data_IF_641699691181
#
_entry.id   IF_641699691181
#
_cell.length_a   1.000
_cell.length_b   1.000
_cell.length_c   1.000
_cell.angle_alpha   90.00
_cell.angle_beta   90.00
_cell.angle_gamma   90.00
#
_symmetry.space_group_name_H-M   'P 1'
#
loop_
_entity.id
_entity.type
_entity.pdbx_description
1 polymer ?
#
# COMPACT_ATOMS: atom_id res chain seq x y z
N UNK A 1 14.05 15.05 -65.23
CA UNK A 1 14.78 14.97 -66.14
C UNK A 1 15.96 15.77 -65.93
N UNK A 2 17.56 15.12 -66.48
CA UNK A 2 18.69 15.24 -65.49
C UNK A 2 20.05 15.92 -65.64
N UNK A 3 20.89 15.82 -65.17
CA UNK A 3 22.28 15.68 -65.30
C UNK A 3 23.43 16.41 -64.38
N UNK A 4 23.53 15.21 -63.78
CA UNK A 4 25.47 14.97 -64.55
C UNK A 4 26.28 15.75 -63.93
N UNK A 5 27.15 14.85 -62.78
CA UNK A 5 28.64 15.03 -62.55
C UNK A 5 29.25 15.53 -63.90
N UNK A 6 31.01 15.91 -63.61
CA UNK A 6 31.95 14.97 -62.74
C UNK A 6 32.83 15.85 -61.81
N UNK A 7 33.74 14.97 -60.82
CA UNK A 7 34.96 14.89 -60.77
C UNK A 7 36.72 15.38 -61.33
N UNK A 8 37.43 15.69 -60.89
CA UNK A 8 38.76 15.34 -60.59
C UNK A 8 39.46 15.98 -59.59
N UNK A 9 40.48 15.37 -59.05
CA UNK A 9 41.57 15.31 -58.73
C UNK A 9 42.48 16.02 -58.71
N UNK A 10 43.30 15.87 -57.44
CA UNK A 10 44.81 15.88 -57.64
C UNK A 10 45.74 16.09 -56.43
N UNK A 11 46.32 15.66 -55.80
CA UNK A 11 47.49 15.32 -55.58
C UNK A 11 48.42 16.29 -54.88
N UNK A 12 49.05 16.16 -53.60
CA UNK A 12 50.62 15.85 -52.88
C UNK A 12 50.50 16.06 -51.20
N UNK A 13 51.50 15.16 -50.81
CA UNK A 13 52.25 14.91 -49.66
C UNK A 13 53.22 15.59 -49.23
N UNK A 14 53.91 15.99 -48.48
CA UNK A 14 54.18 15.50 -46.95
C UNK A 14 55.09 16.90 -46.14
N UNK A 15 54.46 16.72 -44.56
CA UNK A 15 55.80 17.43 -44.32
C UNK A 15 55.10 17.08 -42.62
N UNK A 16 56.06 16.24 -42.20
CA UNK A 16 56.03 16.03 -40.46
C UNK A 16 56.17 16.78 -39.82
N UNK A 17 55.02 17.49 -38.48
CA UNK A 17 55.67 18.24 -37.33
C UNK A 17 54.98 17.45 -36.49
N UNK A 18 55.80 16.88 -35.73
CA UNK A 18 55.55 16.37 -34.09
C UNK A 18 55.18 17.56 -33.48
N UNK A 19 54.06 17.53 -33.39
CA UNK A 19 53.57 18.42 -31.93
C UNK A 19 52.71 17.28 -30.75
N UNK A 20 53.86 17.04 -29.69
CA UNK A 20 53.12 16.83 -28.53
C UNK A 20 52.04 17.43 -27.85
N UNK A 21 50.87 17.23 -28.08
CA UNK A 21 49.79 17.39 -27.41
C UNK A 21 49.26 17.03 -26.31
N UNK A 22 49.81 17.29 -25.06
CA UNK A 22 49.56 16.65 -23.59
C UNK A 22 48.02 16.81 -23.78
N UNK A 23 47.03 15.97 -23.90
CA UNK A 23 45.31 15.49 -23.54
C UNK A 23 45.29 15.85 -21.87
N UNK A 24 45.54 16.79 -21.15
CA UNK A 24 45.00 16.13 -20.00
C UNK A 24 43.52 15.93 -20.27
N UNK A 25 43.45 14.82 -19.75
CA UNK A 25 41.95 14.27 -19.25
C UNK A 25 41.37 14.65 -18.35
N UNK A 26 40.96 16.09 -18.33
CA UNK A 26 40.02 16.57 -17.43
C UNK A 26 38.53 15.46 -16.73
N UNK A 27 38.94 14.81 -15.83
CA UNK A 27 37.79 13.74 -15.56
C UNK A 27 36.91 14.89 -15.34
N UNK A 28 35.85 15.48 -16.01
CA UNK A 28 34.68 16.25 -15.34
C UNK A 28 34.22 15.30 -14.22
N UNK A 29 34.43 15.72 -13.04
CA UNK A 29 33.57 14.90 -11.69
C UNK A 29 32.54 16.11 -11.89
N UNK A 30 31.05 15.25 -12.33
CA UNK A 30 29.67 16.29 -12.74
C UNK A 30 28.89 16.32 -11.16
N UNK A 31 29.91 16.92 -10.46
CA UNK A 31 29.44 16.86 -8.88
C UNK A 31 27.78 17.14 -9.00
N UNK A 32 27.37 16.01 -8.09
CA UNK A 32 25.92 16.13 -7.83
C UNK A 32 25.80 18.04 -7.28
N UNK A 33 24.46 18.36 -7.20
CA UNK A 33 24.61 19.65 -7.03
C UNK A 33 24.49 20.33 -5.73
N UNK A 34 25.87 20.19 -5.28
CA UNK A 34 25.83 20.71 -3.52
C UNK A 34 25.15 21.49 -3.42
N UNK A 35 23.96 21.41 -2.41
CA UNK A 35 22.92 22.28 -1.97
C UNK A 35 23.97 23.20 -1.16
N UNK A 36 23.78 24.61 -1.72
CA UNK A 36 24.48 25.82 -1.00
C UNK A 36 23.63 26.07 0.55
N UNK A 37 24.23 25.93 1.73
CA UNK A 37 23.41 26.13 2.57
C UNK A 37 24.00 27.22 3.16
N UNK A 38 23.46 28.21 3.52
CA UNK A 38 24.04 29.41 4.46
C UNK A 38 24.17 29.43 5.64
N UNK A 39 24.78 29.36 6.40
CA UNK A 39 25.65 29.32 7.64
C UNK A 39 24.41 27.82 8.38
N UNK A 40 26.04 27.12 9.20
CA UNK A 40 25.27 26.14 10.23
C UNK A 40 24.95 24.78 10.07
N UNK A 41 25.40 23.32 9.62
CA UNK A 41 24.86 21.98 9.42
C UNK A 41 23.69 22.09 8.60
N UNK A 42 23.73 21.74 6.88
CA UNK A 42 22.62 20.84 6.68
C UNK A 42 22.51 19.90 7.06
N UNK A 43 21.32 19.77 8.42
CA UNK A 43 20.92 18.46 8.69
C UNK A 43 20.41 17.93 6.78
N UNK A 44 21.11 16.78 6.73
CA UNK A 44 20.35 16.14 5.46
C UNK A 44 19.45 15.63 5.75
N UNK A 45 18.14 15.95 5.11
CA UNK A 45 16.69 15.57 5.21
C UNK A 45 16.48 14.44 4.67
N UNK A 46 16.25 13.60 5.27
CA UNK A 46 16.22 11.71 4.87
C UNK A 46 15.04 11.92 3.83
N UNK A 47 15.37 11.68 2.68
CA UNK A 47 14.07 11.41 2.10
C UNK A 47 13.32 10.50 1.98
N UNK A 48 11.67 10.56 1.85
CA UNK A 48 10.72 9.95 2.43
C UNK A 48 9.97 9.28 1.55
N UNK A 49 9.74 7.89 1.59
CA UNK A 49 8.83 6.97 0.46
C UNK A 49 7.48 6.53 2.02
N UNK A 50 6.37 7.15 0.87
CA UNK A 50 5.05 6.58 1.25
C UNK A 50 4.35 5.54 1.18
N UNK A 51 4.00 4.43 1.92
CA UNK A 51 3.35 3.02 1.63
C UNK A 51 1.70 3.19 2.30
N UNK A 52 0.88 3.81 0.83
CA UNK A 52 -0.24 3.11 1.47
C UNK A 52 -0.96 2.08 1.75
N UNK A 53 -2.20 2.15 2.58
CA UNK A 53 -3.02 1.15 2.78
C UNK A 53 -4.01 0.27 2.07
N UNK A 54 -4.50 -0.49 2.25
CA UNK A 54 -6.15 -1.31 1.93
C UNK A 54 -6.98 0.14 1.19
N UNK A 55 -7.27 -0.20 -0.38
CA UNK A 55 -7.74 1.09 -0.95
C UNK A 55 -7.40 2.30 -0.56
N UNK A 56 -5.98 2.46 -0.33
CA UNK A 56 -5.44 3.93 -0.23
C UNK A 56 -4.41 4.29 -0.98
N UNK A 57 -4.41 3.84 -2.69
CA UNK A 57 -4.25 4.50 -3.85
C UNK A 57 -5.51 4.42 -5.00
N UNK A 58 -5.05 5.18 -5.53
CA UNK A 58 -5.87 5.11 -7.05
C UNK A 58 -5.73 3.88 -7.76
N UNK A 59 -6.53 3.73 -8.23
CA UNK A 59 -6.71 2.44 -9.71
C UNK A 59 -7.29 3.19 -10.69
N UNK A 60 -6.46 2.83 -12.03
CA UNK A 60 -7.60 2.89 -13.34
C UNK A 60 -7.62 1.84 -13.88
N UNK A 61 -8.69 1.77 -15.01
CA UNK A 61 -9.01 0.52 -15.94
C UNK A 61 -9.22 0.95 -17.14
N UNK A 62 -8.83 0.06 -18.14
CA UNK A 62 -9.56 0.09 -19.43
C UNK A 62 -10.21 -1.22 -20.05
N UNK A 63 -11.35 -0.79 -20.72
CA UNK A 63 -12.09 -1.87 -20.81
C UNK A 63 -12.23 -2.42 -22.13
N UNK A 64 -12.53 -3.84 -22.49
CA UNK A 64 -12.94 -4.35 -24.15
C UNK A 64 -13.50 -6.05 -23.69
N UNK A 65 -14.69 -5.47 -23.23
CA UNK A 65 -15.11 -6.72 -22.53
C UNK A 65 -16.47 -7.36 -23.52
N UNK A 66 -16.22 -9.28 -23.37
CA UNK A 66 -17.27 -9.68 -24.18
C UNK A 66 -18.66 -9.30 -23.85
N UNK A 67 -18.79 -9.34 -22.69
CA UNK A 67 -20.10 -9.04 -22.33
C UNK A 67 -20.16 -8.06 -20.81
N UNK A 68 -21.49 -7.38 -20.57
CA UNK A 68 -21.24 -6.40 -19.40
C UNK A 68 -22.75 -7.18 -18.89
N UNK A 69 -22.81 -6.61 -17.50
CA UNK A 69 -23.74 -6.89 -16.35
C UNK A 69 -24.96 -6.02 -16.20
N UNK A 70 -25.13 -5.29 -17.03
CA UNK A 70 -25.80 -3.95 -16.88
C UNK A 70 -25.78 -3.55 -18.46
N UNK A 71 -26.83 -2.74 -19.19
CA UNK A 71 -27.20 -1.90 -20.47
C UNK A 71 -26.14 -0.73 -20.01
N UNK A 72 -26.37 -0.28 -18.91
CA UNK A 72 -25.67 1.10 -19.04
C UNK A 72 -24.11 0.99 -18.57
N UNK A 73 -23.39 -0.30 -18.31
CA UNK A 73 -22.00 -0.55 -18.24
C UNK A 73 -21.44 -0.10 -19.77
N UNK A 74 -20.03 0.54 -19.54
CA UNK A 74 -19.06 0.53 -21.03
C UNK A 74 -18.92 -0.75 -20.91
N UNK A 75 -18.68 -1.32 -22.24
CA UNK A 75 -18.27 -2.45 -22.84
C UNK A 75 -16.88 -1.96 -23.39
N UNK A 76 -16.60 -1.24 -23.41
CA UNK A 76 -15.48 -0.63 -24.54
C UNK A 76 -14.93 0.52 -23.83
N UNK A 77 -13.56 1.28 -23.24
CA UNK A 77 -13.21 2.43 -23.19
C UNK A 77 -12.07 2.64 -24.41
N UNK A 78 -11.96 4.25 -24.90
CA UNK A 78 -10.45 4.28 -25.46
C UNK A 78 -8.94 4.04 -24.73
N UNK A 79 -9.10 4.86 -23.21
CA UNK A 79 -8.12 5.25 -22.48
C UNK A 79 -8.17 4.92 -21.03
N UNK A 80 -7.65 4.84 -20.52
CA UNK A 80 -7.57 4.22 -18.72
C UNK A 80 -8.60 5.36 -18.03
N UNK A 81 -9.43 4.85 -17.19
CA UNK A 81 -10.63 5.67 -16.71
C UNK A 81 -10.15 5.07 -14.91
N UNK A 82 -10.51 6.16 -14.30
CA UNK A 82 -10.33 5.99 -12.97
C UNK A 82 -11.34 5.15 -12.15
N UNK A 83 -10.75 3.86 -11.88
CA UNK A 83 -11.60 2.61 -11.10
C UNK A 83 -11.93 3.04 -9.74
N UNK A 84 -10.94 3.84 -8.85
CA UNK A 84 -11.09 3.86 -7.57
C UNK A 84 -10.42 5.13 -7.48
N UNK A 85 -10.55 6.47 -6.68
CA UNK A 85 -12.04 6.22 -6.03
C UNK A 85 -12.77 7.11 -7.10
N UNK A 86 -13.96 6.70 -7.66
CA UNK A 86 -14.59 7.25 -8.78
C UNK A 86 -16.22 7.59 -7.46
N UNK A 87 -16.50 8.31 -7.28
CA UNK A 87 -17.74 8.25 -6.41
C UNK A 87 -19.08 7.75 -7.70
N UNK A 88 -18.78 8.18 -8.80
CA UNK A 88 -20.10 8.39 -9.53
C UNK A 88 -20.25 7.01 -10.27
N UNK A 89 -19.49 5.96 -10.10
CA UNK A 89 -19.05 4.59 -10.38
C UNK A 89 -19.77 3.97 -8.91
N UNK A 90 -19.85 4.67 -8.15
CA UNK A 90 -20.16 3.81 -6.36
C UNK A 90 -22.12 4.06 -6.24
N UNK A 91 -22.51 4.73 -7.17
CA UNK A 91 -24.13 5.70 -7.07
C UNK A 91 -24.94 3.81 -7.25
N UNK A 92 -26.13 3.65 -7.25
CA UNK A 92 -27.23 3.12 -7.53
C UNK A 92 -27.44 2.96 -9.16
N UNK A 93 -27.12 1.46 -9.36
CA UNK A 93 -27.06 1.18 -11.39
C UNK A 93 -25.85 1.09 -11.24
N UNK A 94 -24.60 2.02 -11.30
CA UNK A 94 -23.53 2.41 -11.64
C UNK A 94 -22.82 1.02 -11.22
N UNK A 95 -22.84 1.03 -9.36
CA UNK A 95 -22.22 -0.02 -8.89
C UNK A 95 -21.72 -1.46 -9.00
N UNK A 96 -23.02 -2.44 -9.79
CA UNK A 96 -22.78 -3.16 -10.73
C UNK A 96 -21.73 -3.65 -11.63
N UNK A 97 -21.87 -2.57 -12.34
CA UNK A 97 -20.66 -1.81 -13.30
C UNK A 97 -19.19 -1.94 -13.17
N UNK A 98 -19.09 -1.53 -11.99
CA UNK A 98 -18.25 -0.64 -11.03
C UNK A 98 -17.59 -2.55 -10.10
N UNK A 99 -18.22 -3.12 -9.58
CA UNK A 99 -18.65 -4.72 -9.20
C UNK A 99 -17.64 -5.05 -10.24
N UNK A 100 -18.00 -5.71 -11.27
CA UNK A 100 -17.80 -6.10 -12.66
C UNK A 100 -16.30 -5.78 -12.94
N UNK A 101 -15.88 -4.90 -12.77
CA UNK A 101 -14.76 -4.02 -13.15
C UNK A 101 -13.43 -4.22 -12.45
N UNK A 102 -13.99 -4.04 -10.93
CA UNK A 102 -12.97 -3.70 -10.14
C UNK A 102 -12.48 -5.77 -9.15
N UNK A 103 -13.51 -6.57 -9.25
CA UNK A 103 -13.32 -7.93 -8.91
C UNK A 103 -12.19 -8.34 -9.30
N UNK A 104 -11.84 -9.20 -8.66
CA UNK A 104 -10.73 -10.40 -8.70
C UNK A 104 -11.61 -11.70 -9.17
N UNK A 105 -10.89 -12.52 -10.21
CA UNK A 105 -11.31 -13.75 -10.18
C UNK A 105 -9.72 -14.81 -9.63
N UNK A 106 -10.66 -15.76 -8.95
CA UNK A 106 -9.61 -16.94 -8.34
C UNK A 106 -9.30 -17.76 -9.54
N UNK A 107 -8.21 -18.32 -9.93
CA UNK A 107 -7.58 -18.91 -10.82
C UNK A 107 -6.89 -20.45 -9.90
N UNK A 108 -8.04 -21.48 -9.61
CA UNK A 108 -7.52 -22.79 -9.22
C UNK A 108 -6.53 -23.11 -9.61
N UNK A 109 -6.02 -23.31 -11.10
CA UNK A 109 -5.09 -23.81 -11.38
C UNK A 109 -3.71 -23.10 -11.11
N UNK A 110 -3.75 -21.97 -11.50
CA UNK A 110 -2.54 -21.12 -11.28
C UNK A 110 -2.52 -20.47 -9.33
N UNK A 111 -3.50 -20.72 -8.93
CA UNK A 111 -3.61 -20.46 -7.49
C UNK A 111 -3.14 -18.77 -7.44
N UNK A 112 -4.10 -18.21 -8.12
CA UNK A 112 -3.67 -16.48 -8.40
C UNK A 112 -5.05 -15.97 -8.96
N UNK A 113 -5.09 -15.23 -8.19
CA UNK A 113 -6.05 -13.65 -9.12
C UNK A 113 -5.74 -13.14 -10.39
N UNK A 114 -6.70 -12.93 -10.49
CA UNK A 114 -6.53 -12.48 -12.54
C UNK A 114 -8.15 -11.18 -12.54
N UNK A 115 -7.78 -10.44 -13.27
CA UNK A 115 -9.04 -9.32 -13.27
C UNK A 115 -9.78 -9.69 -14.61
N UNK A 116 -11.51 -10.13 -14.34
CA UNK A 116 -12.26 -10.07 -15.43
C UNK A 116 -11.90 -9.99 -16.80
N UNK A 117 -12.39 -11.00 -17.49
CA UNK A 117 -12.20 -10.98 -18.90
C UNK A 117 -12.29 -10.11 -20.00
N UNK A 118 -11.56 -9.14 -20.60
CA UNK A 118 -11.48 -7.58 -21.04
C UNK A 118 -11.03 -6.52 -19.91
N UNK A 119 -10.85 -6.71 -18.74
CA UNK A 119 -10.57 -5.36 -17.85
C UNK A 119 -9.31 -5.67 -17.47
N UNK A 120 -8.75 -4.47 -18.13
CA UNK A 120 -7.34 -4.05 -17.92
C UNK A 120 -6.93 -3.17 -16.24
N UNK A 121 -6.24 -3.74 -15.51
CA UNK A 121 -6.36 -2.67 -14.17
C UNK A 121 -4.84 -2.60 -14.00
N UNK A 122 -4.74 -1.05 -13.97
CA UNK A 122 -3.21 -0.73 -13.70
C UNK A 122 -3.31 0.38 -12.40
N UNK A 123 -1.86 0.29 -11.91
CA UNK A 123 -1.80 1.27 -10.55
C UNK A 123 -0.75 2.40 -11.05
N UNK A 124 -1.30 3.80 -11.24
CA UNK A 124 -0.89 4.82 -11.39
C UNK A 124 0.48 5.30 -10.74
N UNK A 125 1.12 6.24 -11.48
CA UNK A 125 1.61 7.17 -10.30
C UNK A 125 2.62 6.28 -9.49
N UNK A 126 3.36 5.47 -10.16
CA UNK A 126 4.38 4.82 -8.78
C UNK A 126 6.12 5.83 -8.61
N UNK A 127 6.14 6.30 -7.82
CA UNK A 127 6.89 7.37 -7.38
C UNK A 127 6.68 8.51 -7.15
N UNK A 128 5.21 8.97 -7.62
CA UNK A 128 4.99 9.72 -7.37
C UNK A 128 3.92 10.05 -6.09
N UNK A 129 3.25 10.72 -5.60
CA UNK A 129 2.48 11.20 -4.32
C UNK A 129 1.20 11.78 -4.82
N UNK A 130 0.69 11.97 -5.83
CA UNK A 130 -0.64 12.58 -6.29
C UNK A 130 -1.59 10.89 -5.92
N UNK A 131 -1.28 9.84 -6.23
CA UNK A 131 -2.90 9.04 -6.22
C UNK A 131 -2.82 8.33 -4.58
N UNK A 132 -1.88 8.85 -3.92
CA UNK A 132 -1.85 8.83 -2.60
C UNK A 132 -2.11 10.01 -2.07
N UNK A 133 -2.28 11.13 -2.16
CA UNK A 133 -3.00 12.28 -1.49
C UNK A 133 -4.23 12.17 -1.82
N UNK A 134 -4.99 12.01 -2.77
CA UNK A 134 -5.88 11.97 -2.85
C UNK A 134 -6.71 10.62 -3.56
N UNK A 135 -7.52 10.28 -2.78
CA UNK A 135 -8.14 8.93 -4.11
C UNK A 135 -8.97 9.35 -4.90
N UNK A 136 -9.59 9.69 -5.09
CA UNK A 136 -10.66 10.73 -5.89
C UNK A 136 -9.71 11.90 -6.87
N UNK A 137 -9.54 11.40 -7.58
CA UNK A 137 -8.82 13.01 -9.01
C UNK A 137 -9.75 14.22 -8.91
N UNK A 138 -10.31 14.23 -8.66
CA UNK A 138 -11.41 15.31 -8.31
C UNK A 138 -10.97 16.17 -7.35
N UNK A 139 -10.10 15.55 -6.15
CA UNK A 139 -9.80 16.12 -5.15
C UNK A 139 -10.71 16.23 -3.82
N UNK A 140 -11.97 15.93 -3.77
CA UNK A 140 -13.20 15.81 -3.07
C UNK A 140 -12.26 15.66 -1.30
N UNK A 141 -12.68 16.38 -0.79
CA UNK A 141 -12.25 15.64 1.04
C UNK A 141 -12.85 14.23 1.52
N UNK A 142 -13.79 13.48 0.94
CA UNK A 142 -13.56 12.25 1.25
C UNK A 142 -12.89 11.27 0.52
N UNK A 143 -12.19 11.73 -0.78
CA UNK A 143 -10.95 11.38 -0.42
C UNK A 143 -9.82 11.66 -0.53
N UNK A 144 -9.63 12.59 0.38
CA UNK A 144 -8.14 13.00 0.75
C UNK A 144 -7.86 11.80 1.98
N UNK A 145 -6.35 11.49 1.49
CA UNK A 145 -5.26 10.29 1.85
C UNK A 145 -3.79 10.71 2.66
N UNK A 146 -3.54 10.47 2.38
CA UNK A 146 -1.95 11.06 2.59
C UNK A 146 -1.54 12.48 2.37
N UNK A 147 -2.54 13.74 1.77
CA UNK A 147 -2.31 14.83 1.72
C UNK A 147 -2.08 15.95 2.18
N UNK A 148 -2.62 15.68 3.81
CA UNK A 148 -2.23 16.50 5.38
C UNK A 148 -0.48 16.16 5.47
N UNK A 149 -0.18 14.53 5.20
CA UNK A 149 1.27 14.36 5.57
C UNK A 149 2.12 14.81 4.50
N UNK A 150 1.88 14.71 3.60
CA UNK A 150 2.80 15.09 1.98
C UNK A 150 3.00 16.85 2.29
N UNK A 151 1.57 17.63 2.23
CA UNK A 151 1.61 18.76 2.44
C UNK A 151 2.42 19.50 3.62
N UNK A 152 2.40 18.50 4.49
CA UNK A 152 3.16 18.90 6.20
C UNK A 152 5.17 18.73 5.54
N UNK A 153 5.06 17.95 4.74
CA UNK A 153 6.53 17.83 4.18
C UNK A 153 6.74 18.69 3.43
N UNK A 154 6.33 18.57 2.79
CA UNK A 154 6.44 20.22 1.31
C UNK A 154 6.60 21.57 2.14
N UNK A 155 6.29 21.82 3.27
CA UNK A 155 5.94 23.05 4.60
C UNK A 155 7.37 22.91 4.79
N UNK A 156 8.23 21.42 5.14
CA UNK A 156 9.10 21.34 5.62
C UNK A 156 10.18 21.54 4.75
N UNK A 157 10.21 21.65 3.43
CA UNK A 157 11.17 21.62 2.26
C UNK A 157 11.15 21.00 1.50
N UNK A 158 10.38 19.82 1.18
CA UNK A 158 10.41 18.21 0.61
C UNK A 158 9.84 18.84 -0.80
N UNK A 159 10.23 17.97 -1.82
CA UNK A 159 9.58 18.49 -2.66
C UNK A 159 8.88 16.92 -3.19
N UNK A 160 7.41 17.32 -3.84
CA UNK A 160 6.60 16.12 -4.30
C UNK A 160 7.73 15.14 -5.50
N UNK A 161 7.44 13.90 -5.48
CA UNK A 161 7.98 12.95 -6.74
C UNK A 161 9.56 13.22 -6.85
N UNK A 162 10.05 13.87 -6.13
CA UNK A 162 11.44 14.07 -5.43
C UNK A 162 12.21 13.31 -4.44
N UNK A 163 12.17 14.02 -3.53
CA UNK A 163 12.41 13.46 -1.86
C UNK A 163 11.40 13.43 -0.86
N UNK A 164 10.19 13.12 -1.16
CA UNK A 164 8.89 12.50 -0.72
C UNK A 164 8.34 11.69 -2.24
N UNK A 165 8.10 10.41 -2.21
CA UNK A 165 7.63 9.45 -3.56
C UNK A 165 6.62 8.65 -2.63
N UNK A 166 5.76 8.59 -3.62
CA UNK A 166 4.43 7.31 -3.38
C UNK A 166 4.71 5.95 -3.82
N UNK A 167 4.69 4.51 -2.99
CA UNK A 167 4.82 3.59 -3.09
C UNK A 167 3.04 2.84 -3.71
N UNK A 168 2.36 3.35 -4.61
CA UNK A 168 1.10 2.62 -4.95
C UNK A 168 1.39 1.27 -5.69
N UNK A 169 0.10 0.35 -4.92
CA UNK A 169 0.06 -0.81 -5.43
C UNK A 169 -1.14 -1.20 -5.61
N UNK A 170 -1.15 -2.53 -6.17
CA UNK A 170 -3.09 -3.25 -6.66
C UNK A 170 -3.08 -3.78 -4.66
N UNK A 171 -3.91 -3.13 -4.17
CA UNK A 171 -4.13 -2.77 -2.82
C UNK A 171 -5.61 -4.47 -2.94
N UNK A 172 -6.05 -5.05 -4.27
CA UNK A 172 -7.03 -6.01 -3.68
C UNK A 172 -5.84 -7.10 -3.45
N UNK A 173 -4.53 -7.15 -3.65
CA UNK A 173 -3.69 -8.39 -4.15
C UNK A 173 -3.28 -8.50 -2.37
N UNK A 174 -2.12 -9.75 -2.00
CA UNK A 174 -1.38 -9.63 -1.27
C UNK A 174 -0.29 -9.97 -1.38
N UNK A 175 1.05 -9.90 -1.13
CA UNK A 175 2.54 -9.84 -1.44
C UNK A 175 2.78 -10.84 -2.05
N UNK A 176 1.88 -11.76 -2.45
CA UNK A 176 2.98 -13.49 -3.20
C UNK A 176 2.11 -12.87 -4.47
N UNK A 177 1.08 -11.98 -4.79
CA UNK A 177 1.18 -11.47 -5.94
C UNK A 177 1.11 -9.71 -6.64
N UNK A 178 1.91 -9.18 -5.89
CA UNK A 178 2.61 -8.00 -6.42
C UNK A 178 4.30 -8.11 -6.22
N UNK A 179 4.88 -9.10 -6.76
CA UNK A 179 6.25 -9.51 -6.73
C UNK A 179 6.95 -8.18 -7.61
N UNK A 180 6.37 -7.73 -8.19
CA UNK A 180 7.22 -6.66 -9.40
C UNK A 180 7.13 -5.25 -9.26
N UNK A 181 5.90 -5.00 -7.50
CA UNK A 181 5.94 -3.94 -6.92
C UNK A 181 7.03 -3.93 -6.08
N UNK A 182 7.52 -5.06 -5.29
CA UNK A 182 8.66 -5.37 -4.34
C UNK A 182 9.91 -5.08 -5.52
N UNK A 183 10.17 -5.34 -6.44
CA UNK A 183 11.26 -4.72 -6.98
C UNK A 183 11.24 -3.57 -7.51
N UNK A 184 10.30 -2.84 -7.32
CA UNK A 184 9.85 -1.16 -7.77
C UNK A 184 10.70 -0.76 -6.84
N UNK A 185 10.02 -1.38 -5.64
CA UNK A 185 10.30 -0.34 -4.29
C UNK A 185 11.11 -0.61 -4.04
N UNK A 186 12.06 -1.20 -4.00
CA UNK A 186 13.59 -1.77 -3.58
C UNK A 186 14.54 -0.59 -4.63
N UNK A 187 14.45 -0.99 -6.05
CA UNK A 187 15.12 -0.01 -6.57
C UNK A 187 14.28 1.48 -5.93
N UNK A 188 13.79 1.55 -5.63
CA UNK A 188 13.55 3.46 -5.37
C UNK A 188 14.08 3.64 -4.69
N UNK A 189 13.99 3.03 -3.77
CA UNK A 189 14.65 3.16 -2.38
C UNK A 189 16.02 3.50 -2.94
N UNK A 190 16.88 2.50 -3.22
CA UNK A 190 18.28 2.27 -3.54
C UNK A 190 18.26 3.33 -4.12
N UNK A 191 17.67 3.92 -5.57
CA UNK A 191 18.00 5.50 -6.00
C UNK A 191 17.86 6.83 -5.57
N UNK A 192 16.62 6.11 -4.09
CA UNK A 192 16.91 7.70 -3.61
C UNK A 192 17.95 7.56 -2.60
N UNK A 193 18.17 6.68 -1.80
CA UNK A 193 18.84 6.64 -0.74
C UNK A 193 20.43 7.04 -1.32
N UNK A 194 21.18 6.76 -3.09
CA UNK A 194 22.38 7.00 -3.53
C UNK A 194 21.69 8.41 -4.11
N UNK A 195 21.05 8.84 -4.75
CA UNK A 195 20.99 10.13 -5.53
C UNK A 195 21.57 11.37 -3.70
N UNK A 196 20.24 10.97 -2.46
CA UNK A 196 20.52 12.49 -1.64
C UNK A 196 21.49 11.08 -0.66
N UNK A 197 22.48 10.54 -1.05
CA UNK A 197 23.94 10.51 -0.13
C UNK A 197 23.32 10.13 1.39
N UNK A 198 22.09 9.21 1.95
CA UNK A 198 22.14 8.90 2.84
C UNK A 198 20.44 8.08 2.58
N UNK A 199 20.05 6.90 3.64
CA UNK A 199 19.25 6.34 3.95
C UNK A 199 17.72 6.87 4.06
N UNK A 200 16.93 6.29 3.42
CA UNK A 200 15.36 6.56 3.30
C UNK A 200 14.69 6.51 4.35
N UNK A 201 13.39 7.22 4.99
CA UNK A 201 12.48 6.93 6.10
C UNK A 201 11.17 6.49 5.06
N UNK A 202 11.01 5.62 5.83
CA UNK A 202 9.58 4.52 5.39
C UNK A 202 8.34 4.88 6.36
N UNK A 203 7.28 5.52 5.24
CA UNK A 203 6.19 5.62 6.36
C UNK A 203 5.14 5.14 5.63
N UNK A 204 4.40 3.88 6.04
CA UNK A 204 3.64 3.32 6.19
C UNK A 204 2.11 3.23 6.86
N UNK A 205 0.98 3.14 5.67
CA UNK A 205 -0.38 3.15 6.71
C UNK A 205 -1.34 1.63 6.72
N UNK A 206 -1.45 1.30 7.92
CA UNK A 206 -2.77 0.46 7.93
C UNK A 206 -1.98 -0.58 7.28
N UNK A 207 -3.16 -1.69 6.11
CA UNK A 207 -2.48 -2.85 5.76
C UNK A 207 -0.66 -2.53 4.76
N UNK A 208 -0.46 -1.40 4.30
CA UNK A 208 0.73 -0.92 3.68
C UNK A 208 2.11 -1.60 4.79
N UNK A 209 1.78 -1.36 6.16
CA UNK A 209 2.69 -1.92 7.15
C UNK A 209 3.50 -3.14 7.12
N UNK A 210 1.82 -4.17 6.85
CA UNK A 210 2.05 -5.51 6.46
C UNK A 210 3.19 -6.00 5.12
N UNK A 211 2.72 -5.31 4.01
CA UNK A 211 3.54 -5.40 2.75
C UNK A 211 5.00 -4.67 3.17
N UNK A 212 5.21 -3.53 3.94
CA UNK A 212 6.66 -3.53 4.62
C UNK A 212 7.10 -4.40 5.33
N UNK A 213 6.57 -4.75 6.50
CA UNK A 213 6.94 -6.07 6.98
C UNK A 213 7.51 -6.62 6.14
N UNK A 214 6.01 -7.43 5.38
CA UNK A 214 7.05 -8.56 4.23
C UNK A 214 8.22 -8.01 3.20
N UNK A 215 8.37 -6.91 2.89
CA UNK A 215 9.21 -6.27 1.84
C UNK A 215 10.98 -6.41 3.29
N UNK A 216 10.68 -5.77 4.11
CA UNK A 216 12.45 -5.84 5.09
C UNK A 216 12.74 -7.47 4.97
N UNK A 217 11.62 -7.88 5.67
CA UNK A 217 11.74 -9.43 6.13
C UNK A 217 12.45 -10.42 4.88
N UNK A 218 12.29 -9.64 3.50
CA UNK A 218 13.08 -10.42 2.71
C UNK A 218 14.34 -9.84 2.35
N UNK A 219 14.83 -8.84 2.61
CA UNK A 219 15.93 -8.15 2.78
C UNK A 219 17.12 -8.82 3.85
N UNK A 220 18.61 -8.39 3.11
CA UNK A 220 19.64 -8.89 4.34
C UNK A 220 19.93 -7.57 5.52
N UNK A 221 20.18 -8.06 6.61
CA UNK A 221 20.10 -7.01 7.62
C UNK A 221 21.31 -5.66 6.82
N UNK A 222 22.04 -6.27 6.44
CA UNK A 222 23.22 -5.04 5.56
C UNK A 222 22.89 -4.08 4.43
N UNK A 223 21.57 -4.98 3.65
CA UNK A 223 20.73 -3.79 2.97
C UNK A 223 19.89 -3.03 3.77
N UNK A 224 19.40 -3.19 5.11
CA UNK A 224 18.80 -2.15 5.65
C UNK A 224 19.16 -1.30 6.48
N UNK A 225 20.54 -1.89 7.22
CA UNK A 225 21.51 -0.82 7.67
C UNK A 225 21.76 -0.28 6.73
N UNK A 226 22.17 0.02 5.28
CA UNK A 226 22.52 0.90 4.16
C UNK A 226 21.81 1.92 3.47
N UNK A 227 20.43 1.41 3.68
CA UNK A 227 19.16 2.18 3.35
C UNK A 227 17.94 2.46 3.54
N UNK A 228 18.00 2.28 4.66
CA UNK A 228 16.67 2.12 5.51
C UNK A 228 17.10 3.28 6.92
N UNK A 229 16.89 4.40 7.66
CA UNK A 229 16.86 5.27 8.80
C UNK A 229 16.15 4.69 9.32
N UNK A 230 14.82 5.06 9.43
CA UNK A 230 13.64 4.57 9.83
C UNK A 230 12.76 4.13 9.24
N UNK A 231 11.91 3.24 10.29
CA UNK A 231 10.26 2.92 9.60
C UNK A 231 9.33 3.58 10.78
N UNK A 232 8.27 4.52 10.15
CA UNK A 232 7.39 4.94 10.53
C UNK A 232 5.90 4.03 10.19
N UNK A 233 5.50 3.37 11.17
CA UNK A 233 3.80 2.06 10.95
C UNK A 233 2.69 3.20 12.05
N UNK A 234 2.16 3.26 10.71
CA UNK A 234 0.63 4.22 11.40
C UNK A 234 -0.70 3.51 11.04
N UNK A 235 -1.39 2.93 12.19
CA UNK A 235 -2.56 2.19 12.36
C UNK A 235 -2.21 0.96 11.74
N UNK A 236 -0.71 -0.14 12.22
CA UNK A 236 -0.52 -1.12 12.07
C UNK A 236 -1.32 -2.21 11.72
N UNK A 237 -1.88 -3.32 10.91
CA UNK A 237 -2.53 -4.48 11.42
C UNK A 237 -1.53 -5.35 11.65
N UNK A 238 -1.08 -5.15 12.43
CA UNK A 238 -0.11 -6.61 12.82
C UNK A 238 -0.27 -8.69 13.05
N UNK A 239 -1.38 -8.20 13.72
CA UNK A 239 -2.22 -9.14 13.86
C UNK A 239 -3.66 -9.23 13.70
N UNK A 240 -3.92 -8.95 12.05
CA UNK A 240 -5.08 -8.75 11.62
C UNK A 240 -6.15 -7.95 12.02
N UNK A 241 -6.96 -8.25 11.30
CA UNK A 241 -8.44 -7.06 11.80
C UNK A 241 -9.24 -7.53 11.42
N UNK A 242 -10.47 -7.80 12.41
CA UNK A 242 -11.33 -8.76 13.04
C UNK A 242 -12.53 -8.28 12.06
N UNK A 243 -12.60 -6.99 11.98
CA UNK A 243 -13.61 -6.40 11.58
C UNK A 243 -13.91 -7.39 9.87
N UNK A 244 -12.76 -8.03 8.99
CA UNK A 244 -12.82 -8.70 8.20
C UNK A 244 -13.57 -9.58 7.97
N UNK A 245 -13.55 -10.04 9.20
CA UNK A 245 -14.57 -11.33 9.17
C UNK A 245 -16.29 -11.22 8.92
N UNK A 246 -16.56 -9.88 9.16
CA UNK A 246 -17.44 -9.34 8.86
C UNK A 246 -17.73 -9.08 6.96
N UNK A 247 -16.68 -8.35 6.87
CA UNK A 247 -16.53 -8.22 5.38
C UNK A 247 -16.15 -9.27 4.75
N UNK A 248 -15.86 -10.39 5.00
CA UNK A 248 -15.89 -11.81 4.39
C UNK A 248 -17.42 -12.24 4.28
N UNK A 249 -18.26 -12.36 5.07
CA UNK A 249 -19.25 -12.75 5.57
C UNK A 249 -20.59 -12.07 4.97
N UNK A 250 -20.77 -11.06 5.43
CA UNK A 250 -21.53 -9.54 4.44
C UNK A 250 -21.76 -8.94 4.03
N UNK A 251 -20.09 -8.28 3.93
CA UNK A 251 -19.59 -7.32 3.37
C UNK A 251 -19.51 -5.86 4.49
N UNK A 252 -19.26 -5.13 3.65
CA UNK A 252 -19.01 -3.58 4.51
C UNK A 252 -18.51 -2.27 3.52
N UNK A 253 -19.53 -1.40 3.70
CA UNK A 253 -20.34 -0.49 2.58
C UNK A 253 -18.87 0.83 2.92
N UNK A 254 -17.79 0.17 3.78
CA UNK A 254 -17.10 1.17 4.38
C UNK A 254 -16.95 2.78 4.74
N UNK A 255 -18.73 3.22 5.31
CA UNK A 255 -19.15 3.86 5.75
C UNK A 255 -19.68 5.13 4.45
N UNK A 256 -20.29 4.44 3.80
CA UNK A 256 -20.84 5.05 2.15
C UNK A 256 -22.29 4.76 2.27
N UNK A 257 -22.85 5.10 2.84
CA UNK A 257 -24.01 5.16 3.34
C UNK A 257 -25.36 4.29 2.29
N UNK A 258 -24.93 5.25 0.89
CA UNK A 258 -25.53 4.57 -0.76
C UNK A 258 -25.11 3.11 -0.84
N UNK A 259 -24.30 2.50 -1.00
CA UNK A 259 -23.77 1.11 -0.93
C UNK A 259 -24.10 0.44 -0.18
N UNK A 260 -25.08 -1.03 -0.62
CA UNK A 260 -25.26 -1.66 0.27
C UNK A 260 -24.20 -2.66 0.42
N UNK A 261 -23.95 -3.14 1.79
CA UNK A 261 -23.18 -4.33 2.33
C UNK A 261 -23.05 -5.43 1.90
N UNK A 262 -24.25 -5.99 0.82
CA UNK A 262 -24.33 -7.10 0.52
C UNK A 262 -24.09 -7.33 -0.99
N UNK A 263 -24.19 -6.11 -1.60
CA UNK A 263 -23.45 -5.78 -2.85
C UNK A 263 -21.93 -6.51 -3.19
N UNK A 264 -21.44 -5.19 -2.62
CA UNK A 264 -20.26 -4.86 -2.31
C UNK A 264 -19.28 -6.18 -2.13
N UNK A 265 -20.30 -6.95 -1.36
CA UNK A 265 -19.37 -8.09 -0.36
C UNK A 265 -18.51 -9.07 -1.86
N UNK A 266 -19.27 -9.15 -2.77
CA UNK A 266 -18.63 -9.77 -4.06
C UNK A 266 -17.35 -9.63 -4.40
N UNK A 267 -17.16 -7.75 -4.32
CA UNK A 267 -15.66 -7.20 -4.55
C UNK A 267 -14.83 -7.69 -3.81
N UNK A 268 -15.51 -7.18 -2.60
CA UNK A 268 -14.28 -7.59 -0.94
C UNK A 268 -14.36 -8.79 -0.64
N UNK A 269 -15.17 -10.16 -0.94
CA UNK A 269 -14.63 -11.42 -0.98
C UNK A 269 -13.44 -11.95 -2.14
N UNK A 270 -13.56 -11.05 -3.42
CA UNK A 270 -12.89 -11.31 -4.26
C UNK A 270 -11.03 -11.01 -4.11
N UNK A 271 -10.84 -10.06 -3.35
CA UNK A 271 -9.66 -9.28 -3.00
C UNK A 271 -8.88 -10.72 -1.57
N UNK A 272 -7.81 -10.69 -2.37
CA UNK A 272 -6.23 -11.61 -1.66
C UNK A 272 -6.82 -10.70 -0.32
N UNK A 273 -6.25 -9.43 -0.29
CA UNK A 273 -5.82 -8.98 0.93
C UNK A 273 -6.67 -8.85 1.90
N UNK A 274 -8.21 -8.96 1.20
CA UNK A 274 -9.15 -8.84 2.37
C UNK A 274 -8.99 -10.24 3.33
N UNK A 275 -8.83 -11.57 2.63
CA UNK A 275 -8.47 -12.68 3.18
C UNK A 275 -7.32 -12.75 3.94
N UNK A 276 -5.82 -11.97 3.65
CA UNK A 276 -4.73 -11.73 4.21
C UNK A 276 -5.06 -11.13 5.27
N UNK A 277 -6.01 -10.36 5.55
CA UNK A 277 -6.03 -9.29 6.36
C UNK A 277 -6.80 -9.83 7.69
N UNK A 278 -7.38 -11.54 8.06
CA UNK A 278 -8.43 -11.98 8.70
C UNK A 278 -6.89 -12.08 9.95
N UNK A 279 -7.73 -12.27 11.48
CA UNK A 279 -6.95 -12.11 12.67
C UNK A 279 -5.89 -13.55 12.55
N UNK A 280 -5.05 -13.47 13.09
CA UNK A 280 -3.81 -14.49 13.33
C UNK A 280 -3.90 -14.97 14.45
N UNK A 281 -3.45 -16.43 14.50
CA UNK A 281 -3.43 -16.97 15.88
C UNK A 281 -2.29 -16.57 16.56
N UNK A 282 -0.91 -15.86 16.05
CA UNK A 282 -0.04 -15.30 16.69
C UNK A 282 -0.26 -14.12 17.59
N UNK A 283 -1.35 -13.31 17.39
CA UNK A 283 -1.79 -12.39 18.47
C UNK A 283 -3.38 -13.05 18.95
N UNK A 284 -4.26 -13.34 18.59
CA UNK A 284 -5.30 -13.96 19.06
C UNK A 284 -5.70 -15.08 19.97
N UNK A 285 -6.53 -15.24 20.96
CA UNK A 285 -6.66 -16.19 21.53
C UNK A 285 -7.12 -17.46 20.81
N UNK A 286 -6.85 -18.69 20.62
CA UNK A 286 -7.43 -19.78 19.59
C UNK A 286 -8.69 -19.95 19.88
N UNK A 287 -9.58 -19.81 20.63
CA UNK A 287 -10.95 -20.12 21.49
C UNK A 287 -11.58 -18.95 21.40
N UNK A 288 -11.29 -17.83 20.75
CA UNK A 288 -11.50 -16.34 21.02
C UNK A 288 -12.63 -16.52 19.72
N UNK A 289 -13.77 -16.42 20.36
CA UNK A 289 -15.20 -16.18 19.36
C UNK A 289 -15.19 -14.68 18.63
N UNK A 290 -14.84 -15.31 17.45
CA UNK A 290 -15.49 -13.89 16.61
C UNK A 290 -16.54 -13.78 15.99
N UNK A 291 -17.63 -15.01 15.46
CA UNK A 291 -18.96 -15.06 14.72
C UNK A 291 -19.62 -16.29 16.09
N UNK A 292 -20.42 -15.77 16.35
CA UNK A 292 -21.73 -16.50 16.52
C UNK A 292 -23.10 -16.51 15.77
N UNK A 293 -23.37 -17.57 15.63
CA UNK A 293 -24.16 -17.85 14.52
C UNK A 293 -25.30 -18.72 15.23
N UNK A 294 -27.12 -18.72 14.66
CA UNK A 294 -28.07 -20.02 15.44
C UNK A 294 -27.50 -21.21 15.44
N UNK A 295 -26.51 -21.72 14.49
CA UNK A 295 -26.01 -23.20 14.41
C UNK A 295 -24.51 -23.34 14.72
N UNK A 296 -24.21 -22.25 15.04
CA UNK A 296 -22.53 -22.36 15.41
C UNK A 296 -21.53 -21.25 16.26
N UNK A 297 -20.57 -21.33 16.61
CA UNK A 297 -19.44 -20.02 16.68
C UNK A 297 -18.47 -20.62 15.78
N UNK A 298 -17.94 -19.47 15.26
CA UNK A 298 -16.24 -19.50 14.72
C UNK A 298 -15.05 -18.64 15.81
N UNK A 299 -14.05 -19.49 15.34
CA UNK A 299 -12.94 -19.25 16.32
C UNK A 299 -12.08 -19.21 14.91
N UNK A 300 -10.59 -18.88 15.49
CA UNK A 300 -9.20 -19.32 14.63
C UNK A 300 -9.34 -20.34 14.23
N UNK A 301 -9.47 -21.37 14.61
CA UNK A 301 -9.62 -23.17 14.36
C UNK A 301 -10.57 -23.23 13.42
N UNK A 302 -11.80 -22.52 13.09
CA UNK A 302 -13.27 -22.65 12.34
C UNK A 302 -12.74 -22.20 11.39
N UNK A 303 -11.79 -21.64 10.70
CA UNK A 303 -11.37 -20.71 9.29
C UNK A 303 -12.19 -21.50 7.71
N UNK A 304 -11.58 -22.78 8.12
CA UNK A 304 -11.86 -23.65 7.03
C UNK A 304 -13.15 -23.85 6.82
N UNK A 305 -13.88 -24.03 7.82
CA UNK A 305 -15.55 -24.34 8.15
C UNK A 305 -16.13 -23.22 7.88
N UNK A 306 -15.75 -21.82 8.49
CA UNK A 306 -16.74 -20.68 7.97
C UNK A 306 -16.33 -20.06 6.64
N UNK A 307 -15.72 -20.44 6.04
CA UNK A 307 -15.65 -20.40 4.00
C UNK A 307 -16.08 -21.28 3.57
N UNK A 308 -16.30 -22.28 3.91
CA UNK A 308 -17.40 -23.39 3.35
C UNK A 308 -18.45 -23.36 3.82
N UNK A 309 -18.68 -23.00 5.35
CA UNK A 309 -20.25 -22.31 5.27
C UNK A 309 -20.81 -20.66 4.44
N UNK A 310 -19.88 -20.24 3.89
CA UNK A 310 -20.48 -19.16 3.40
C UNK A 310 -20.20 -19.42 1.79
N UNK A 311 -20.60 -20.97 1.45
CA UNK A 311 -19.97 -20.90 0.47
C UNK A 311 -18.87 -20.43 -0.77
N UNK A 312 -17.48 -20.16 0.05
CA UNK A 312 -16.52 -19.44 -0.57
C UNK A 312 -15.25 -20.11 -0.66
N UNK A 313 -15.64 -21.58 -1.02
CA UNK A 313 -13.68 -22.28 -0.74
C UNK A 313 -12.51 -21.45 -1.31
N UNK A 314 -12.58 -20.65 -2.28
CA UNK A 314 -11.75 -19.74 -2.82
C UNK A 314 -11.10 -19.24 -1.54
N UNK A 315 -11.82 -18.38 -1.02
CA UNK A 315 -11.51 -17.31 0.15
C UNK A 315 -10.45 -18.40 0.97
N UNK A 316 -10.46 -19.76 1.07
CA UNK A 316 -10.25 -20.32 2.10
C UNK A 316 -8.86 -20.57 1.63
N UNK A 317 -8.98 -20.70 -0.39
CA UNK A 317 -7.58 -20.77 -0.51
C UNK A 317 -6.31 -20.07 -0.60
N UNK A 318 -7.07 -19.04 -0.50
CA UNK A 318 -6.26 -17.82 -0.83
C UNK A 318 -5.70 -17.20 1.02
N UNK A 319 -6.36 -17.48 1.76
CA UNK A 319 -5.87 -17.55 3.05
C UNK A 319 -4.71 -18.35 3.37
N UNK A 320 -5.23 -19.62 3.15
CA UNK A 320 -3.94 -20.59 3.07
C UNK A 320 -2.39 -20.38 2.51
N UNK A 321 -2.84 -19.70 1.27
CA UNK A 321 -1.60 -19.62 0.54
C UNK A 321 -1.08 -17.91 1.30
N UNK A 322 -1.65 -17.15 1.91
CA UNK A 322 -0.92 -15.08 2.26
C UNK A 322 -0.49 -15.50 3.74
N UNK A 323 -2.12 -16.58 4.39
CA UNK A 323 -1.54 -16.71 6.43
C UNK A 323 0.33 -17.14 6.51
N UNK A 324 0.86 -17.25 6.05
CA UNK A 324 2.40 -17.70 5.97
C UNK A 324 3.44 -16.91 5.84
N UNK A 325 2.95 -15.42 5.17
CA UNK A 325 3.36 -14.64 4.21
C UNK A 325 4.15 -13.30 5.58
N UNK A 326 3.30 -13.22 6.62
CA UNK A 326 3.37 -12.49 7.93
C UNK A 326 3.13 -13.90 9.13
N UNK A 327 3.09 -14.64 9.32
CA UNK A 327 2.58 -15.86 10.59
C UNK A 327 4.04 -16.07 11.66
N UNK A 328 5.13 -15.36 11.09
CA UNK A 328 6.48 -15.35 12.21
C UNK A 328 6.08 -14.17 13.00
N UNK A 329 5.77 -12.95 12.26
CA UNK A 329 5.39 -11.87 13.03
C UNK A 329 7.36 -11.03 13.56
N UNK A 330 8.05 -11.49 12.27
CA UNK A 330 9.69 -11.56 12.35
C UNK A 330 9.63 -10.14 12.40
N UNK A 331 10.57 -9.47 13.53
CA UNK A 331 11.14 -8.30 13.58
C UNK A 331 11.14 -7.45 12.08
N UNK A 332 10.75 -6.16 11.82
CA UNK A 332 11.60 -5.54 10.67
C UNK A 332 12.97 -5.37 10.56
N UNK A 333 14.00 -5.28 11.34
CA UNK A 333 15.39 -5.12 11.44
C UNK A 333 15.63 -3.72 11.43
N UNK A 334 15.18 -2.88 11.75
CA UNK A 334 14.99 -1.22 11.45
C UNK A 334 14.70 -0.46 12.46
N UNK A 335 15.13 0.85 12.69
CA UNK A 335 14.59 1.69 13.64
C UNK A 335 13.06 1.65 13.59
N UNK A 336 12.39 1.56 14.17
CA UNK A 336 10.85 1.40 14.25
C UNK A 336 10.20 2.22 15.18
N UNK A 337 8.86 3.10 14.63
CA UNK A 337 7.98 3.86 15.31
C UNK A 337 6.85 3.46 14.85
N UNK A 338 6.23 2.97 16.10
CA UNK A 338 4.94 2.32 16.03
C UNK A 338 3.69 3.43 16.66
N UNK A 339 2.84 3.75 15.54
CA UNK A 339 1.67 4.83 16.36
C UNK A 339 0.13 3.65 16.08
N UNK A 340 -0.41 3.99 16.75
CA UNK A 340 -1.96 3.34 16.64
C UNK A 340 -2.74 4.25 17.53
N UNK A 341 -4.04 3.84 16.75
CA UNK A 341 -5.22 4.43 17.58
C UNK A 341 -5.38 3.83 19.08
N UNK A 342 -6.54 4.35 20.18
CA UNK A 342 -7.37 3.47 20.77
C UNK A 342 -8.28 4.55 21.57
N UNK A 343 -8.84 3.82 22.21
CA UNK A 343 -10.06 4.92 22.44
C UNK A 343 -11.26 4.93 21.64
N UNK A 344 -11.44 4.03 20.49
CA UNK A 344 -12.21 4.02 19.79
C UNK A 344 -13.04 2.88 19.69
N UNK A 345 -14.06 2.54 19.33
CA UNK A 345 -15.03 1.45 19.33
C UNK A 345 -14.89 0.85 18.46
N UNK A 346 -14.33 -0.67 18.15
CA UNK A 346 -13.66 -1.26 17.20
C UNK A 346 -14.00 -2.57 16.95
N UNK A 347 -14.87 -3.07 15.71
CA UNK A 347 -15.52 -4.01 15.77
C UNK A 347 -14.41 -5.47 16.14
N UNK A 348 -15.14 -6.09 17.05
CA UNK A 348 -14.47 -7.21 16.90
C UNK A 348 -14.99 -8.16 17.19
N UNK A 349 -16.21 -8.77 17.42
CA UNK A 349 -17.03 -9.76 17.37
C UNK A 349 -18.39 -9.35 16.58
N UNK A 350 -19.43 -10.69 16.06
CA UNK A 350 -20.14 -10.31 14.92
C UNK A 350 -21.31 -11.61 15.72
N UNK A 351 -22.61 -11.68 16.20
CA UNK A 351 -23.63 -11.80 16.28
C UNK A 351 -24.69 -12.19 15.57
N UNK A 352 -24.88 -13.25 14.58
CA UNK A 352 -25.74 -13.29 13.57
C UNK A 352 -27.01 -13.79 13.65
N UNK A 353 -28.19 -13.18 13.43
CA UNK A 353 -28.92 -14.43 14.01
C UNK A 353 -29.52 -14.73 12.44
N UNK A 354 -28.95 -14.57 11.49
CA UNK A 354 -29.54 -14.95 10.02
C UNK A 354 -28.08 -14.66 9.11
N UNK A 355 -27.35 -15.68 8.67
CA UNK A 355 -26.22 -16.13 8.74
C UNK A 355 -26.10 -16.64 7.22
N UNK A 356 -25.34 -15.78 6.34
CA UNK A 356 -24.51 -14.39 6.37
C UNK A 356 -25.31 -13.52 5.83
N UNK A 357 -26.39 -13.68 4.73
CA UNK A 357 -27.05 -12.77 4.31
C UNK A 357 -27.56 -11.31 4.99
N UNK A 358 -27.56 -11.42 6.35
CA UNK A 358 -27.62 -10.33 7.09
C UNK A 358 -26.92 -9.56 8.21
N UNK A 359 -27.29 -8.49 8.35
CA UNK A 359 -26.41 -7.72 9.19
C UNK A 359 -26.30 -8.20 10.39
N UNK A 360 -24.87 -8.34 11.22
CA UNK A 360 -24.57 -8.90 12.43
C UNK A 360 -24.97 -7.89 13.79
N UNK A 361 -25.05 -8.05 14.64
CA UNK A 361 -24.94 -7.58 16.01
C UNK A 361 -23.56 -7.04 16.25
N UNK A 362 -23.15 -6.29 15.75
CA UNK A 362 -21.53 -6.13 15.99
C UNK A 362 -21.08 -5.66 17.45
N UNK A 363 -20.58 -6.83 18.43
CA UNK A 363 -19.51 -6.14 19.91
C UNK A 363 -18.25 -5.69 19.37
N UNK A 364 -18.27 -4.65 19.82
CA UNK A 364 -16.64 -3.62 20.11
C UNK A 364 -15.93 -4.09 21.25
N UNK A 365 -14.90 -3.72 21.10
CA UNK A 365 -13.34 -3.82 21.77
C UNK A 365 -12.25 -2.60 21.29
N UNK A 366 -11.25 -2.23 21.60
CA UNK A 366 -10.33 -0.85 22.07
C UNK A 366 -9.83 -1.05 20.71
N UNK A 367 -9.60 -0.24 20.14
CA UNK A 367 -8.55 0.53 19.01
C UNK A 367 -8.83 1.55 18.11
N UNK A 368 -8.59 1.68 16.60
CA UNK A 368 -9.14 2.90 16.12
C UNK A 368 -10.06 3.09 15.15
N UNK A 369 -11.27 2.20 15.61
CA UNK A 369 -12.26 2.03 14.76
C UNK A 369 -12.40 0.98 13.52
N UNK A 370 -10.79 0.64 12.88
CA UNK A 370 -10.62 -0.60 12.18
C UNK A 370 -9.60 -1.80 12.57
N UNK A 371 -8.70 -1.06 13.10
CA UNK A 371 -7.79 -1.96 13.99
C UNK A 371 -7.55 -2.18 15.71
N UNK A 372 -8.10 -3.72 15.67
CA UNK A 372 -7.83 -3.75 17.41
C UNK A 372 -6.61 -3.41 18.08
N UNK A 373 -7.00 -2.53 19.00
CA UNK A 373 -5.67 -2.44 19.61
C UNK A 373 -4.91 -3.58 20.00
N UNK A 374 -5.19 -5.11 20.23
CA UNK A 374 -4.31 -5.78 20.62
C UNK A 374 -3.83 -6.51 19.22
N UNK A 375 -4.28 -6.39 17.72
CA UNK A 375 -3.54 -6.19 16.95
C UNK A 375 -2.74 -4.93 16.56
N UNK A 376 -2.54 -3.93 16.97
CA UNK A 376 -1.93 -2.96 16.20
C UNK A 376 -0.66 -2.65 17.24
N UNK A 377 -0.95 -3.45 18.79
CA UNK A 377 -0.08 -3.46 19.71
C UNK A 377 1.21 -4.39 19.62
N UNK A 378 1.06 -5.29 18.51
CA UNK A 378 2.18 -6.52 18.24
C UNK A 378 3.63 -6.03 18.23
N UNK A 379 3.84 -4.62 17.77
CA UNK A 379 5.31 -4.34 17.69
C UNK A 379 5.90 -4.57 19.11
N UNK A 380 4.77 -4.41 19.87
CA UNK A 380 5.73 -4.19 21.19
C UNK A 380 6.71 -5.99 21.51
N UNK A 381 6.41 -6.73 20.72
CA UNK A 381 7.48 -7.84 20.74
C UNK A 381 8.09 -8.09 20.23
N UNK A 382 8.97 -6.63 19.37
CA UNK A 382 10.04 -6.71 18.73
C UNK A 382 10.99 -5.75 19.87
N UNK A 383 10.12 -5.34 20.86
CA UNK A 383 11.46 -4.67 21.98
C UNK A 383 12.50 -5.83 22.48
N UNK A 384 13.48 -5.45 21.98
CA UNK A 384 15.08 -6.34 22.39
C UNK A 384 15.00 -8.05 21.70
N UNK A 385 14.30 -7.87 20.90
CA UNK A 385 14.45 -8.80 19.86
C UNK A 385 14.95 -8.62 18.16
N UNK A 386 14.92 -7.39 18.39
CA UNK A 386 15.83 -7.16 17.07
C UNK A 386 16.80 -5.62 17.95
N UNK A 387 18.35 -5.24 17.33
CA UNK A 387 19.01 -4.57 17.66
C UNK A 387 18.57 -3.34 17.66
N UNK A 388 17.83 -2.50 16.62
CA UNK A 388 17.56 -1.26 16.35
C UNK A 388 16.35 -0.83 17.30
N UNK A 389 15.97 0.50 17.56
CA UNK A 389 15.59 0.46 18.39
C UNK A 389 13.66 0.65 18.28
N UNK A 390 12.71 0.38 19.11
CA UNK A 390 11.24 0.01 18.40
C UNK A 390 11.09 1.04 19.53
N UNK A 391 10.10 2.10 19.21
CA UNK A 391 9.26 3.11 20.03
C UNK A 391 7.22 2.83 19.35
N UNK A 392 6.99 3.11 20.86
CA UNK A 392 5.29 2.61 20.34
C UNK A 392 5.28 3.93 21.00
N UNK A 393 4.07 4.62 19.82
CA UNK A 393 3.39 5.92 20.24
C UNK A 393 2.00 5.59 20.58
N UNK A 394 1.34 5.78 21.61
CA UNK A 394 -0.19 5.80 21.70
C UNK A 394 -0.97 7.11 20.86
N UNK A 395 -1.59 7.12 20.23
CA UNK A 395 -2.55 8.07 19.60
C UNK A 395 -4.03 8.12 20.28
N UNK A 396 -4.17 8.56 21.65
CA UNK A 396 -5.74 8.34 22.04
C UNK A 396 -6.52 8.91 21.36
N UNK A 397 -7.90 8.30 21.15
CA UNK A 397 -9.24 8.63 20.75
C UNK A 397 -9.25 9.56 19.23
N UNK A 398 -7.84 8.29 18.48
CA UNK A 398 -7.52 8.95 17.17
C UNK A 398 -8.02 7.71 16.25
N UNK A 399 -9.18 7.95 15.59
CA UNK A 399 -9.70 6.91 14.25
C UNK A 399 -8.41 6.65 13.10
N UNK A 400 -8.85 5.57 12.58
CA UNK A 400 -7.56 4.76 11.65
C UNK A 400 -7.33 6.02 10.81
N UNK A 401 -8.26 6.35 9.77
CA UNK A 401 -7.93 7.43 8.58
C UNK A 401 -7.73 8.51 9.36
N UNK A 402 -8.36 9.56 9.98
CA UNK A 402 -7.62 10.61 10.37
C UNK A 402 -6.71 10.91 11.25
N UNK A 403 -6.05 9.53 12.12
CA UNK A 403 -4.41 9.80 12.40
C UNK A 403 -3.34 10.45 11.43
N UNK A 404 -3.82 10.53 9.94
CA UNK A 404 -3.21 11.21 8.72
C UNK A 404 -2.92 12.37 8.98
N UNK A 405 -4.18 12.89 9.27
CA UNK A 405 -4.34 14.05 9.64
C UNK A 405 -4.20 14.71 10.93
N UNK A 406 -4.29 14.11 11.87
CA UNK A 406 -3.62 14.53 13.70
C UNK A 406 -2.36 15.20 13.70
N UNK A 407 -2.40 16.29 14.07
CA UNK A 407 -0.98 17.00 14.22
C UNK A 407 -0.10 16.79 14.95
N UNK A 408 -0.80 15.18 16.43
CA UNK A 408 0.18 14.68 16.87
C UNK A 408 1.25 13.64 16.13
N UNK A 409 0.15 12.98 15.32
CA UNK A 409 1.07 11.94 14.29
C UNK A 409 1.77 12.94 13.46
N UNK A 410 1.99 14.03 13.02
CA UNK A 410 2.45 14.78 11.58
C UNK A 410 3.99 15.61 12.57
N UNK A 411 3.35 15.83 13.55
CA UNK A 411 4.77 16.53 14.77
C UNK A 411 5.63 15.83 15.03
N UNK A 412 5.10 13.77 15.23
CA UNK A 412 5.67 13.26 15.95
C UNK A 412 6.45 12.79 14.56
N UNK A 413 5.87 12.60 13.15
CA UNK A 413 6.79 12.36 12.04
C UNK A 413 8.27 13.25 11.60
N UNK A 414 7.59 14.90 12.14
CA UNK A 414 8.47 15.88 11.89
C UNK A 414 10.03 15.10 12.59
N UNK A 415 9.73 15.20 14.37
CA UNK A 415 10.61 14.78 15.05
C UNK A 415 11.33 13.60 14.65
N UNK A 416 10.76 12.69 13.82
CA UNK A 416 11.82 11.16 13.57
C UNK A 416 12.25 11.36 12.33
N UNK A 417 11.81 12.46 11.54
CA UNK A 417 13.12 13.49 9.98
C UNK A 417 14.56 14.13 10.61
N UNK A 418 13.73 14.65 11.46
CA UNK A 418 14.54 15.86 11.95
C UNK A 418 15.56 15.70 12.81
N UNK A 419 15.28 15.04 14.34
CA UNK A 419 16.07 14.11 15.09
C UNK A 419 17.34 13.93 14.66
N UNK A 420 18.29 14.10 15.27
CA UNK A 420 19.91 14.17 15.17
C UNK A 420 20.16 12.17 14.82
#
# INVERSE_FOLDING_TARGET
LPRYVPEEEMVSSPAVILLLINVFFVSSCVGSPVRKCSGDVCSERPPVVLIPGDLGNQLEAKLDKPSVVHYVCYKKTEDYFTLWLNLELLVPFAIDCWIDNIRLIYNRTSNRTEAPPGVDVRVPGFGQTYPLEYLDPSKHALGMYFYTIVQSLVGWGYTRDYDVRGAPYDWRKAPNENQDYFVALKKMIEEMAEHFGGPVVLIAHSMGNMYTLYFLNQQPQAWKDRYIKAYVALGPPWGGVAKTLRVVATGDNNRIPVISPLKIRAQQRSAVSTNWLLPYSHTWPSDKVFVTTPATNYTLRDYQRFYRDLDFEDGWRMRQETEPLVSGLDPPGVALHCLYGSGVDTPESFVYADFPDREPKVLFGDGDGTVNLLSATQCRRWVGRQKQPVELQELRGNEHIAMLQNETTVSYIKKVLFSP
#
